data_IF_478712060819
#
_entry.id   IF_478712060819
#
_cell.length_a   1.000
_cell.length_b   1.000
_cell.length_c   1.000
_cell.angle_alpha   90.00
_cell.angle_beta   90.00
_cell.angle_gamma   90.00
#
_symmetry.space_group_name_H-M   'P 1'
#
loop_
_entity.id
_entity.type
_entity.pdbx_description
1 polymer ?
#
# COMPACT_ATOMS: atom_id res chain seq x y z
N UNK A 1 -4.95 -17.98 -8.39
CA UNK A 1 -4.07 -17.17 -7.96
C UNK A 1 -4.76 -15.57 -7.26
N UNK A 2 -4.07 -14.79 -6.50
CA UNK A 2 -4.44 -13.63 -5.81
C UNK A 2 -3.48 -13.62 -4.89
N UNK A 3 -4.09 -12.28 -4.25
CA UNK A 3 -3.02 -11.66 -3.26
C UNK A 3 -3.76 -12.96 -2.10
N UNK A 4 -4.78 -13.32 -1.53
CA UNK A 4 -5.32 -13.42 -0.53
C UNK A 4 -5.62 -14.91 -0.60
N UNK A 5 -5.16 -15.05 -1.87
CA UNK A 5 -4.99 -17.25 -2.02
C UNK A 5 -3.80 -17.66 -1.37
N UNK A 6 -3.26 -16.82 -1.67
CA UNK A 6 -1.82 -18.02 -0.79
C UNK A 6 -0.55 -16.46 -0.43
N UNK A 7 0.19 -17.33 0.48
CA UNK A 7 1.04 -16.43 1.50
C UNK A 7 2.42 -17.25 0.87
N UNK A 8 3.07 -16.85 0.63
CA UNK A 8 4.16 -15.41 -0.28
C UNK A 8 2.98 -15.22 -1.29
N UNK A 9 2.68 -13.99 -1.75
CA UNK A 9 1.76 -13.59 -3.09
C UNK A 9 2.57 -14.30 -4.33
N UNK A 10 1.37 -14.87 -4.99
CA UNK A 10 2.01 -15.56 -6.00
C UNK A 10 2.55 -14.00 -7.22
N UNK A 11 3.72 -14.85 -8.19
CA UNK A 11 4.03 -13.99 -8.84
C UNK A 11 2.76 -13.35 -10.05
N UNK A 12 1.82 -13.91 -10.43
CA UNK A 12 1.14 -14.03 -11.25
C UNK A 12 0.72 -12.31 -10.80
N UNK A 13 0.21 -12.41 -9.53
CA UNK A 13 -0.52 -11.18 -8.94
C UNK A 13 0.34 -10.42 -8.88
N UNK A 14 1.21 -10.24 -8.68
CA UNK A 14 2.47 -9.11 -8.12
C UNK A 14 2.90 -8.62 -9.57
N UNK A 15 2.99 -9.61 -10.44
CA UNK A 15 3.23 -9.28 -12.25
C UNK A 15 1.58 -8.23 -12.13
N UNK A 16 0.83 -8.46 -12.12
CA UNK A 16 -0.20 -7.85 -12.85
C UNK A 16 -0.11 -6.30 -11.73
N UNK A 17 -0.09 -6.41 -10.42
CA UNK A 17 -0.11 -5.40 -10.14
C UNK A 17 0.56 -4.09 -10.49
N UNK A 18 2.15 -4.69 -10.62
CA UNK A 18 3.19 -4.04 -11.22
C UNK A 18 2.68 -3.31 -12.65
N UNK A 19 2.42 -3.54 -13.25
CA UNK A 19 1.99 -3.21 -14.52
C UNK A 19 1.25 -2.32 -15.03
N UNK A 20 -0.11 -2.65 -14.12
CA UNK A 20 -1.20 -1.64 -13.85
C UNK A 20 -0.31 -0.54 -12.84
N UNK A 21 0.44 -0.42 -12.25
CA UNK A 21 0.88 0.27 -11.26
C UNK A 21 1.88 1.87 -12.17
N UNK A 22 2.67 0.61 -13.28
CA UNK A 22 3.46 1.42 -14.26
C UNK A 22 2.39 2.10 -15.30
N UNK A 23 1.53 1.59 -15.67
CA UNK A 23 0.37 2.16 -16.37
C UNK A 23 -0.41 3.77 -16.08
N UNK A 24 -0.80 3.61 -14.64
CA UNK A 24 -0.89 4.65 -13.87
C UNK A 24 0.20 5.57 -13.79
N UNK A 25 1.35 5.14 -13.55
CA UNK A 25 2.64 6.35 -13.65
C UNK A 25 2.27 6.97 -14.65
N UNK A 26 2.41 6.15 -15.79
CA UNK A 26 2.29 6.44 -17.57
C UNK A 26 1.16 7.69 -17.92
N UNK A 27 0.57 7.64 -16.69
CA UNK A 27 -1.23 8.07 -16.81
C UNK A 27 -0.76 9.55 -16.08
N UNK A 28 0.46 9.86 -15.17
CA UNK A 28 0.77 10.94 -14.44
C UNK A 28 0.26 10.51 -12.88
N UNK A 29 0.14 9.48 -12.50
CA UNK A 29 0.06 9.07 -11.38
C UNK A 29 1.33 9.60 -10.63
N UNK A 30 1.23 10.74 -9.44
CA UNK A 30 2.55 10.99 -8.68
C UNK A 30 2.74 9.82 -7.45
N UNK A 31 1.57 9.46 -7.21
CA UNK A 31 1.77 8.39 -5.98
C UNK A 31 0.18 7.11 -6.41
N UNK A 32 0.38 6.15 -5.43
CA UNK A 32 -0.18 5.61 -5.73
C UNK A 32 -1.05 5.12 -4.41
N UNK A 33 -2.71 5.03 -4.24
CA UNK A 33 -3.42 4.71 -2.71
C UNK A 33 -3.67 3.32 -3.34
N UNK A 34 -3.38 2.61 -1.88
CA UNK A 34 -3.23 1.31 -1.72
C UNK A 34 -4.58 0.56 -1.62
N UNK A 35 -5.54 0.74 -1.96
CA UNK A 35 -7.31 0.93 -1.70
C UNK A 35 -8.00 -0.42 -1.39
N UNK A 36 -7.34 -1.28 -1.57
CA UNK A 36 -7.91 -2.52 -0.97
C UNK A 36 -6.75 -2.79 0.62
N UNK A 37 -7.16 -4.11 1.75
CA UNK A 37 -6.55 -3.97 2.80
C UNK A 37 -5.23 -5.05 2.61
N UNK A 38 -5.38 -5.43 0.82
CA UNK A 38 -4.49 -6.64 0.69
C UNK A 38 -3.39 -6.10 -0.33
N UNK A 39 -3.18 -4.74 -0.99
CA UNK A 39 -2.17 -4.35 -1.79
C UNK A 39 -1.05 -4.41 -0.88
N UNK A 40 -1.12 -3.78 0.60
CA UNK A 40 -0.02 -3.72 0.81
C UNK A 40 1.18 -4.67 1.68
N UNK A 41 0.05 -6.00 1.25
CA UNK A 41 1.23 -7.29 0.81
C UNK A 41 1.66 -7.73 -0.07
N UNK A 42 1.68 -7.44 -1.19
CA UNK A 42 1.95 -7.22 -2.29
C UNK A 42 3.11 -6.36 -2.89
N UNK A 43 2.48 -4.20 -2.71
CA UNK A 43 3.33 -3.89 -3.06
C UNK A 43 3.66 -2.80 -2.04
N UNK A 44 5.24 -2.90 -2.39
CA UNK A 44 6.28 -2.58 -1.27
C UNK A 44 7.07 -1.48 -2.08
N UNK A 45 7.71 -0.83 -1.70
CA UNK A 45 8.84 0.47 -1.70
C UNK A 45 9.89 -0.47 -2.68
N UNK A 46 10.09 -1.79 -2.09
CA UNK A 46 11.52 -2.42 -3.26
C UNK A 46 10.61 -2.89 -4.74
N UNK A 47 9.18 -3.09 -4.71
CA UNK A 47 8.36 -3.61 -5.76
C UNK A 47 8.43 -2.30 -7.11
N UNK A 48 8.17 -0.63 -6.11
CA UNK A 48 7.34 -0.27 -6.78
C UNK A 48 8.10 1.69 -6.49
N UNK A 49 8.80 2.35 -7.79
CA UNK A 49 9.44 3.46 -7.30
C UNK A 49 8.59 4.74 -6.35
N UNK A 50 7.42 4.57 -7.41
CA UNK A 50 6.27 5.41 -6.76
C UNK A 50 5.94 5.06 -5.05
N UNK A 51 5.74 6.66 -4.73
CA UNK A 51 4.83 6.91 -3.31
C UNK A 51 3.92 5.88 -3.39
N UNK A 52 3.80 5.03 -2.05
CA UNK A 52 2.79 4.18 -1.79
C UNK A 52 1.85 4.43 -0.81
N UNK A 53 0.74 4.80 -0.54
CA UNK A 53 0.05 5.72 0.57
C UNK A 53 -1.16 4.41 0.66
N UNK A 54 -0.88 3.83 2.30
CA UNK A 54 -2.07 2.77 2.49
C UNK A 54 -3.00 3.22 3.35
N UNK A 55 -4.18 3.51 3.19
CA UNK A 55 -5.26 4.17 3.90
C UNK A 55 -5.79 3.55 5.30
N UNK A 56 -5.06 2.09 5.30
CA UNK A 56 -5.30 1.49 6.31
C UNK A 56 -4.20 1.79 7.86
N UNK A 57 -2.60 2.57 7.07
CA UNK A 57 -1.86 2.79 7.80
C UNK A 57 -2.75 4.49 8.10
N UNK A 58 -3.14 5.11 7.57
CA UNK A 58 -3.92 6.49 7.30
C UNK A 58 -4.68 6.44 8.52
N UNK A 59 -5.94 5.75 8.60
CA UNK A 59 -6.65 5.63 9.09
C UNK A 59 -6.67 5.32 10.45
N UNK A 60 -5.62 4.19 10.57
CA UNK A 60 -4.95 3.80 11.77
C UNK A 60 -4.63 4.89 13.20
N UNK A 61 -3.31 5.72 12.16
CA UNK A 61 -3.02 7.01 12.83
C UNK A 61 -3.98 7.91 13.07
N UNK A 62 -5.13 8.08 12.21
CA UNK A 62 -6.60 9.05 12.68
C UNK A 62 -7.13 8.83 14.05
N UNK A 63 -7.54 7.06 13.85
CA UNK A 63 -8.33 6.61 15.13
C UNK A 63 -7.51 7.17 16.42
N UNK A 64 -5.85 7.05 16.04
CA UNK A 64 -5.12 7.04 17.29
C UNK A 64 -5.35 8.69 17.52
N UNK A 65 -4.86 9.08 16.50
CA UNK A 65 -5.18 10.97 17.08
C UNK A 65 -6.42 11.13 17.52
N UNK A 66 -7.68 10.75 17.55
CA UNK A 66 -9.26 11.77 17.58
C UNK A 66 -9.32 10.79 18.95
N UNK A 67 -8.74 9.93 19.62
CA UNK A 67 -8.92 9.31 20.83
C UNK A 67 -7.79 9.17 21.80
N UNK A 68 -6.56 9.28 21.56
CA UNK A 68 -5.46 9.02 22.37
C UNK A 68 -4.41 9.70 22.00
N UNK A 69 -4.47 11.01 21.31
CA UNK A 69 -3.11 11.71 20.63
C UNK A 69 -1.76 11.27 21.34
N UNK A 70 -1.50 11.31 22.51
CA UNK A 70 -0.46 11.17 23.23
C UNK A 70 0.09 9.57 23.30
N UNK A 71 -0.67 8.66 22.29
CA UNK A 71 -0.26 7.51 21.95
C UNK A 71 0.15 7.30 20.03
N UNK A 72 0.00 8.30 19.77
CA UNK A 72 0.56 8.75 18.49
C UNK A 72 2.10 8.64 17.92
N UNK A 73 2.26 7.38 17.65
CA UNK A 73 4.12 7.18 17.30
C UNK A 73 4.52 8.51 16.06
N UNK A 74 5.87 9.09 15.70
CA UNK A 74 6.05 9.71 14.81
C UNK A 74 6.51 8.87 13.88
N UNK A 75 6.74 9.21 12.36
CA UNK A 75 6.90 8.59 11.35
C UNK A 75 8.41 8.00 11.06
N UNK A 76 8.78 7.34 12.03
CA UNK A 76 10.44 6.58 11.81
C UNK A 76 10.13 5.43 12.63
N UNK A 77 9.82 4.30 11.87
CA UNK A 77 10.61 2.91 12.38
C UNK A 77 10.29 2.03 10.66
#
# INVERSE_FOLDING_TARGET
>A
YGIKARAPVSREALTILIEEAYKLHKQGAEALILGCTELPLALTRETISLPLIDPTVVLARSAILHTEPAKLKDEVE
#
